data_IF_992789404342
#
_entry.id   IF_992789404342
#
_cell.length_a   1.000
_cell.length_b   1.000
_cell.length_c   1.000
_cell.angle_alpha   90.00
_cell.angle_beta   90.00
_cell.angle_gamma   90.00
#
_symmetry.space_group_name_H-M   'P 1'
#
loop_
_entity.id
_entity.type
_entity.pdbx_description
1 polymer ?
#
# COMPACT_ATOMS: atom_id res chain seq x y z
N UNK A 1 -1.55 18.54 10.65
CA UNK A 1 -0.99 17.74 11.84
C UNK A 1 -0.05 16.17 10.79
N UNK A 2 0.84 16.22 12.06
CA UNK A 2 1.57 15.39 11.40
C UNK A 2 0.77 13.83 11.43
N UNK A 3 0.40 13.41 12.48
CA UNK A 3 -0.27 12.30 13.18
C UNK A 3 -1.18 12.53 13.37
N UNK A 4 -2.62 11.64 13.71
CA UNK A 4 -3.97 11.58 14.37
C UNK A 4 -4.05 11.59 15.42
N UNK A 5 -3.36 10.37 15.95
CA UNK A 5 -3.06 10.58 17.42
C UNK A 5 -1.31 10.36 18.51
N UNK A 6 -1.28 10.83 19.55
CA UNK A 6 -0.40 9.88 19.97
C UNK A 6 -0.94 9.45 21.47
N UNK A 7 -0.66 8.25 21.47
CA UNK A 7 -0.49 7.61 22.86
C UNK A 7 0.45 6.72 23.10
N UNK A 8 0.13 6.24 24.42
CA UNK A 8 1.49 5.84 24.80
C UNK A 8 0.83 4.25 25.35
N UNK A 9 1.46 3.20 24.69
CA UNK A 9 0.59 2.27 25.31
C UNK A 9 0.30 1.29 24.05
N UNK A 10 0.07 0.35 23.68
CA UNK A 10 -0.89 -0.78 23.01
C UNK A 10 -1.92 -0.75 23.19
N UNK A 11 -3.11 -0.38 22.68
CA UNK A 11 -4.53 -0.60 22.70
C UNK A 11 -4.82 -2.33 22.60
N UNK A 12 -4.18 -2.54 21.96
CA UNK A 12 -4.27 -4.19 21.12
C UNK A 12 -3.72 -5.09 22.02
N UNK A 13 -3.92 -6.48 22.31
CA UNK A 13 -3.35 -7.45 22.95
C UNK A 13 -2.26 -8.09 21.99
N UNK A 14 -1.28 -8.56 22.51
CA UNK A 14 0.12 -8.89 22.06
C UNK A 14 -0.12 -10.01 20.97
N UNK A 15 0.46 -9.81 19.54
CA UNK A 15 0.32 -10.36 18.54
C UNK A 15 1.64 -11.26 18.53
N UNK A 16 2.46 -11.26 19.36
CA UNK A 16 3.79 -11.83 19.36
C UNK A 16 3.88 -12.30 17.77
N UNK A 17 4.12 -11.30 16.77
CA UNK A 17 4.51 -11.98 15.36
C UNK A 17 6.32 -11.72 15.35
N UNK A 18 6.72 -12.99 14.43
CA UNK A 18 8.33 -12.66 14.14
C UNK A 18 8.39 -11.95 13.32
N UNK A 19 9.65 -11.15 12.89
CA UNK A 19 10.05 -10.52 12.00
C UNK A 19 10.11 -10.98 10.84
N UNK A 20 10.54 -12.58 10.94
CA UNK A 20 10.11 -12.89 9.26
C UNK A 20 8.57 -13.60 8.69
N UNK A 21 7.76 -13.40 9.67
CA UNK A 21 6.53 -13.73 9.32
C UNK A 21 6.02 -11.72 8.90
N UNK A 22 6.25 -10.97 9.38
CA UNK A 22 6.47 -9.69 9.54
C UNK A 22 7.13 -9.08 7.56
N UNK A 23 8.55 -10.01 7.44
CA UNK A 23 8.68 -9.85 6.31
C UNK A 23 7.84 -10.41 5.24
N UNK A 24 7.03 -11.44 5.07
CA UNK A 24 6.23 -12.01 4.31
C UNK A 24 4.63 -10.51 4.09
N UNK A 25 4.60 -9.89 4.64
CA UNK A 25 3.66 -8.97 4.65
C UNK A 25 4.00 -8.10 3.80
N UNK A 26 3.46 -7.99 2.41
CA UNK A 26 4.04 -6.90 1.43
C UNK A 26 3.59 -5.73 1.95
N UNK A 27 4.91 -4.38 1.61
CA UNK A 27 4.87 -3.26 2.04
C UNK A 27 3.77 -2.54 1.14
N UNK A 28 3.08 -1.50 2.08
CA UNK A 28 2.02 -1.10 1.28
C UNK A 28 2.48 0.80 1.83
N UNK A 29 1.56 1.67 1.01
CA UNK A 29 1.87 3.11 1.46
C UNK A 29 0.47 3.44 2.37
N UNK A 30 1.10 4.16 3.42
CA UNK A 30 0.63 4.95 4.68
C UNK A 30 0.31 6.70 4.86
N UNK A 31 -0.54 7.13 4.75
CA UNK A 31 -0.30 8.74 5.41
C UNK A 31 -0.18 8.78 6.70
N UNK A 32 0.84 9.70 6.95
CA UNK A 32 1.09 9.96 8.81
C UNK A 32 0.00 10.82 9.39
N UNK A 33 -1.18 10.95 8.42
CA UNK A 33 -2.18 11.68 8.73
C UNK A 33 -3.08 10.67 9.04
N UNK A 34 -3.25 9.42 9.12
CA UNK A 34 -3.95 8.45 9.24
C UNK A 34 -3.73 7.09 10.56
N UNK A 35 -2.48 7.65 11.12
CA UNK A 35 -1.62 7.11 11.56
C UNK A 35 -1.65 7.37 13.16
N UNK A 36 -2.02 6.94 14.67
CA UNK A 36 -1.65 6.63 15.53
C UNK A 36 -0.62 6.14 15.81
N UNK A 37 0.20 7.11 16.92
CA UNK A 37 1.39 6.13 17.23
C UNK A 37 1.31 6.03 18.65
N UNK A 38 2.06 4.54 18.71
CA UNK A 38 1.75 3.95 19.52
C UNK A 38 2.73 4.01 21.19
N UNK A 39 3.84 4.99 20.93
CA UNK A 39 5.02 5.64 21.35
C UNK A 39 5.31 7.07 21.42
N UNK A 40 5.68 8.12 22.87
CA UNK A 40 5.13 9.32 22.98
C UNK A 40 6.90 9.20 22.77
N UNK A 41 7.89 8.67 23.17
CA UNK A 41 9.00 9.57 23.45
C UNK A 41 9.78 8.92 21.68
N UNK A 42 10.25 10.42 21.18
CA UNK A 42 11.29 10.54 20.30
C UNK A 42 12.40 10.73 20.70
N UNK A 43 13.63 9.85 20.87
CA UNK A 43 14.89 10.01 20.97
C UNK A 43 15.67 10.74 19.54
N UNK A 44 16.15 11.77 19.75
CA UNK A 44 16.57 12.92 18.94
C UNK A 44 18.01 12.25 18.01
N UNK A 45 18.82 11.74 19.30
CA UNK A 45 19.87 11.00 18.84
C UNK A 45 19.85 9.89 17.43
N UNK A 46 18.98 9.32 17.79
CA UNK A 46 18.28 8.21 17.00
C UNK A 46 17.62 9.18 15.37
N UNK A 47 17.20 9.74 15.69
CA UNK A 47 16.32 10.92 14.27
C UNK A 47 17.80 11.31 13.76
N UNK A 48 18.31 12.01 14.20
CA UNK A 48 19.42 12.37 13.44
C UNK A 48 20.89 11.67 13.11
N UNK A 49 20.50 9.76 13.48
CA UNK A 49 21.70 9.09 13.18
C UNK A 49 21.43 8.72 11.53
N UNK A 50 22.48 8.65 10.53
CA UNK A 50 22.29 8.17 9.61
C UNK A 50 21.93 6.52 9.65
N UNK A 51 22.27 5.73 10.63
CA UNK A 51 21.95 4.29 10.99
C UNK A 51 20.38 4.00 11.50
N UNK A 52 19.89 5.25 11.30
CA UNK A 52 18.40 4.82 12.14
C UNK A 52 17.27 4.46 10.70
N UNK A 53 17.59 3.43 10.04
CA UNK A 53 16.83 2.82 9.18
C UNK A 53 17.43 1.48 9.53
N UNK A 54 18.12 1.14 10.89
CA UNK A 54 18.79 -0.32 10.84
C UNK A 54 19.24 -0.76 11.89
N UNK A 55 18.01 -1.18 12.73
CA UNK A 55 17.40 -2.14 13.64
C UNK A 55 16.03 -2.71 13.16
N UNK A 56 16.00 -3.72 12.48
CA UNK A 56 15.45 -4.45 11.89
C UNK A 56 15.18 -4.10 10.40
N UNK A 57 13.26 -3.97 10.39
CA UNK A 57 12.82 -4.13 8.75
C UNK A 57 12.75 -2.56 8.58
N UNK A 58 13.43 -2.38 7.00
CA UNK A 58 13.41 -1.41 5.71
C UNK A 58 11.92 -0.15 5.63
N UNK A 59 10.96 -1.01 6.61
CA UNK A 59 9.59 -0.94 6.56
C UNK A 59 9.37 -0.63 7.69
N UNK A 60 8.01 0.31 7.79
CA UNK A 60 7.34 0.51 9.28
C UNK A 60 6.53 -0.56 9.55
N UNK A 61 6.48 -0.84 10.76
CA UNK A 61 5.00 -1.58 11.45
C UNK A 61 3.84 -1.06 11.79
N UNK A 62 2.33 -0.96 11.21
CA UNK A 62 1.77 -0.74 11.09
C UNK A 62 0.55 -1.74 11.56
N UNK A 63 0.21 -1.71 12.73
CA UNK A 63 -1.57 -2.53 13.13
C UNK A 63 -2.64 -1.83 12.87
N UNK A 64 -3.34 -2.75 12.73
CA UNK A 64 -4.82 -2.07 12.31
C UNK A 64 -5.41 -2.92 13.68
N UNK A 65 -6.43 -2.07 14.32
CA UNK A 65 -7.12 -2.75 15.11
C UNK A 65 -8.34 -1.78 15.60
N UNK A 66 -9.51 -2.27 15.55
CA UNK A 66 -10.95 -2.00 15.13
C UNK A 66 -10.89 -0.41 14.84
N UNK A 67 -10.24 -1.00 13.65
CA UNK A 67 -10.85 0.25 12.19
C UNK A 67 -10.02 1.39 12.64
N UNK A 68 -8.80 1.37 13.67
CA UNK A 68 -7.78 2.38 13.60
C UNK A 68 -6.32 2.16 13.37
N UNK A 69 -5.50 2.66 12.70
CA UNK A 69 -4.14 2.32 12.57
C UNK A 69 -3.04 2.89 13.23
N UNK A 70 -2.60 1.84 14.11
CA UNK A 70 -1.60 2.23 14.41
C UNK A 70 0.15 1.84 14.11
N UNK A 71 1.08 3.07 14.58
CA UNK A 71 2.15 2.96 14.22
C UNK A 71 2.91 2.31 14.97
N UNK A 72 3.45 1.29 14.95
CA UNK A 72 4.16 0.48 16.06
C UNK A 72 5.37 0.44 16.16
N UNK A 73 6.23 0.32 15.01
CA UNK A 73 7.70 0.37 14.73
C UNK A 73 7.69 1.65 13.41
N UNK A 74 8.88 2.53 13.41
CA UNK A 74 9.19 3.56 12.46
C UNK A 74 9.20 4.82 12.79
N UNK A 75 8.46 5.22 14.01
CA UNK A 75 8.37 6.39 14.74
C UNK A 75 9.12 7.78 13.84
N UNK A 76 10.94 6.89 13.96
CA UNK A 76 11.42 8.22 13.93
C UNK A 76 11.92 8.48 11.98
N UNK A 77 11.49 7.39 11.31
CA UNK A 77 11.32 7.27 9.72
C UNK A 77 10.33 8.36 9.21
N UNK A 78 9.03 8.19 10.13
CA UNK A 78 7.94 8.62 10.15
C UNK A 78 8.23 10.38 10.09
N UNK A 79 8.93 10.42 11.43
CA UNK A 79 8.79 11.85 11.30
C UNK A 79 10.15 12.60 10.55
N UNK A 80 11.17 11.80 10.30
CA UNK A 80 11.81 12.39 9.26
C UNK A 80 10.96 12.36 8.29
N UNK A 81 10.67 11.49 7.48
CA UNK A 81 9.77 11.65 6.58
C UNK A 81 8.76 12.72 6.07
N UNK A 82 8.31 12.94 7.77
CA UNK A 82 7.50 14.40 7.84
C UNK A 82 8.10 16.15 7.86
N UNK A 83 9.45 15.76 8.18
CA UNK A 83 10.32 16.70 8.19
C UNK A 83 10.79 17.02 7.15
N UNK A 84 10.64 16.23 5.79
CA UNK A 84 10.95 16.29 4.28
C UNK A 84 9.72 16.36 3.61
N UNK A 85 8.84 17.11 4.61
CA UNK A 85 7.29 17.51 3.79
C UNK A 85 7.03 16.26 2.86
N UNK A 86 6.66 15.14 3.26
CA UNK A 86 6.73 14.09 3.15
C UNK A 86 5.82 13.10 4.06
N UNK A 87 4.35 13.11 3.32
CA UNK A 87 3.22 13.11 4.85
C UNK A 87 3.08 11.56 4.34
N UNK A 88 4.02 10.70 4.00
CA UNK A 88 3.78 9.46 3.32
C UNK A 88 4.99 8.43 3.56
N UNK A 89 4.37 7.58 4.23
CA UNK A 89 5.42 6.43 4.81
C UNK A 89 4.94 4.89 4.05
N UNK A 90 6.31 4.24 3.69
CA UNK A 90 5.73 2.85 3.24
C UNK A 90 6.13 2.14 4.81
N UNK A 91 4.64 1.22 4.98
CA UNK A 91 4.62 0.35 6.16
C UNK A 91 4.26 -1.06 5.90
N UNK A 92 4.18 -1.80 6.20
CA UNK A 92 3.92 -3.42 6.99
C UNK A 92 2.74 -3.23 7.42
N UNK A 93 1.48 -3.64 7.35
CA UNK A 93 0.20 -3.70 7.79
C UNK A 93 0.09 -5.19 8.04
N UNK A 94 -0.20 -5.26 9.74
CA UNK A 94 -1.34 -6.59 9.96
C UNK A 94 -2.42 -5.72 10.82
N UNK A 95 -3.34 -6.99 10.34
CA UNK A 95 -4.65 -6.34 10.35
C UNK A 95 -5.36 -7.49 11.34
N UNK A 96 -4.94 -7.08 12.71
CA UNK A 96 -5.46 -8.02 13.98
C UNK A 96 -7.36 -7.85 14.23
N UNK A 97 -7.89 -7.20 13.20
CA UNK A 97 -9.25 -7.39 13.49
C UNK A 97 -9.98 -8.27 12.44
N UNK A 98 -8.80 -8.85 11.45
CA UNK A 98 -8.69 -10.17 10.51
C UNK A 98 -8.32 -11.68 11.29
N UNK A 99 -7.61 -11.11 11.95
CA UNK A 99 -6.49 -12.01 13.17
C UNK A 99 -6.01 -11.91 14.27
N UNK A 100 -7.25 -12.22 15.00
CA UNK A 100 -7.71 -12.12 16.26
C UNK A 100 -6.64 -13.22 17.14
N UNK A 101 -5.84 -12.59 18.15
CA UNK A 101 -4.70 -13.40 18.55
C UNK A 101 -5.73 -14.08 19.87
N UNK A 102 -6.79 -13.62 20.13
CA UNK A 102 -7.46 -14.50 20.86
C UNK A 102 -7.70 -15.76 20.78
N UNK A 103 -7.64 -15.60 18.96
CA UNK A 103 -8.31 -16.94 18.39
C UNK A 103 -7.12 -18.49 17.98
N UNK A 104 -5.89 -18.15 18.58
CA UNK A 104 -5.05 -18.40 18.38
C UNK A 104 -3.69 -17.98 17.88
N UNK A 105 -2.64 -18.70 17.43
CA UNK A 105 -1.34 -17.49 17.30
C UNK A 105 -1.55 -16.93 15.17
N UNK A 106 -1.75 -15.69 16.01
CA UNK A 106 -1.91 -14.99 14.32
C UNK A 106 -0.54 -15.53 13.12
N UNK A 107 0.21 -15.95 13.41
CA UNK A 107 1.21 -16.66 12.29
C UNK A 107 0.47 -17.99 11.79
N UNK A 108 -0.40 -18.65 12.79
CA UNK A 108 -0.79 -20.01 11.58
C UNK A 108 -2.12 -19.39 10.82
N UNK A 109 -2.94 -18.58 11.95
CA UNK A 109 -3.88 -17.89 10.81
C UNK A 109 -3.67 -17.05 9.85
N UNK A 110 -2.65 -16.77 9.55
CA UNK A 110 -1.93 -15.71 8.39
C UNK A 110 -1.42 -16.88 7.25
N UNK A 111 -0.52 -18.12 7.74
CA UNK A 111 -0.33 -19.50 6.88
C UNK A 111 -1.53 -19.82 6.32
N UNK A 112 -2.73 -20.00 7.22
CA UNK A 112 -4.16 -20.62 7.20
C UNK A 112 -4.74 -19.62 5.71
N UNK A 113 -4.61 -18.41 5.81
CA UNK A 113 -5.04 -17.23 4.97
C UNK A 113 -4.55 -17.16 3.72
N UNK A 114 -2.77 -17.13 3.64
CA UNK A 114 -2.32 -17.25 2.66
C UNK A 114 -2.73 -18.74 1.57
N UNK A 115 -2.91 -19.50 2.03
CA UNK A 115 -3.27 -21.00 1.40
C UNK A 115 -4.52 -21.62 0.63
N UNK A 116 -5.39 -20.28 0.99
CA UNK A 116 -6.67 -20.06 0.12
C UNK A 116 -6.08 -20.02 -1.32
N UNK A 117 -7.33 -20.74 -2.17
CA UNK A 117 -7.09 -20.64 -3.40
C UNK A 117 -7.38 -19.26 -4.09
N UNK A 118 -6.06 -18.56 -4.81
CA UNK A 118 -6.05 -18.08 -5.58
C UNK A 118 -7.33 -17.92 -6.83
N UNK A 119 -8.76 -17.64 -6.55
CA UNK A 119 -9.62 -17.72 -7.32
C UNK A 119 -9.12 -16.34 -8.60
N UNK A 120 -8.29 -16.81 -9.38
CA UNK A 120 -9.03 -16.08 -10.81
C UNK A 120 -9.70 -15.30 -11.03
N UNK A 121 -10.04 -14.25 -11.21
CA UNK A 121 -11.26 -13.99 -11.40
C UNK A 121 -11.74 -14.38 -13.03
N UNK A 122 -13.09 -14.49 -13.19
CA UNK A 122 -13.25 -15.43 -14.59
C UNK A 122 -12.96 -14.12 -15.56
N UNK A 123 -12.18 -14.79 -16.83
CA UNK A 123 -11.89 -14.00 -17.43
C UNK A 123 -13.23 -12.77 -18.57
N UNK A 124 -13.70 -11.60 -18.51
CA UNK A 124 -14.23 -11.44 -19.07
C UNK A 124 -14.46 -11.89 -20.30
N UNK A 125 -15.40 -11.88 -21.20
CA UNK A 125 -15.45 -12.68 -22.28
C UNK A 125 -15.24 -11.23 -22.82
N UNK A 126 -14.72 -11.64 -24.20
CA UNK A 126 -14.14 -10.61 -24.87
C UNK A 126 -15.23 -10.11 -25.93
N UNK A 127 -15.13 -8.52 -26.11
CA UNK A 127 -16.06 -8.56 -26.53
C UNK A 127 -16.62 -8.97 -27.96
N UNK A 128 -17.66 -8.72 -28.27
CA UNK A 128 -17.77 -9.35 -29.92
C UNK A 128 -16.95 -8.64 -30.75
N UNK A 129 -16.68 -9.18 -31.85
CA UNK A 129 -15.90 -8.86 -32.80
C UNK A 129 -16.95 -8.27 -33.92
N UNK A 130 -17.51 -6.91 -34.03
CA UNK A 130 -18.07 -6.96 -35.26
C UNK A 130 -17.21 -6.88 -36.53
N UNK A 131 -17.78 -7.84 -37.31
CA UNK A 131 -17.36 -8.08 -38.58
C UNK A 131 -17.79 -6.90 -39.54
N UNK A 132 -16.63 -6.05 -39.68
CA UNK A 132 -16.73 -5.14 -41.17
C UNK A 132 -17.54 -5.75 -42.33
N UNK A 133 -18.33 -5.40 -43.06
CA UNK A 133 -18.66 -6.08 -44.32
C UNK A 133 -17.49 -5.71 -45.25
N UNK A 134 -16.73 -6.31 -46.06
CA UNK A 134 -15.56 -6.27 -47.11
C UNK A 134 -16.61 -5.62 -47.97
N UNK A 135 -16.68 -4.23 -48.44
CA UNK A 135 -16.48 -3.79 -49.51
C UNK A 135 -15.90 -3.84 -50.59
N UNK A 136 -16.15 -5.01 -51.54
CA UNK A 136 -15.33 -5.44 -52.66
C UNK A 136 -15.58 -4.29 -53.65
N UNK A 137 -14.32 -3.74 -54.03
CA UNK A 137 -14.00 -2.75 -54.95
C UNK A 137 -14.88 -2.82 -56.85
N UNK A 138 -15.52 -1.55 -57.16
CA UNK A 138 -15.21 -1.32 -58.85
C UNK A 138 -15.40 0.13 -58.66
N UNK A 139 -14.06 0.46 -59.67
CA UNK A 139 -13.60 1.55 -60.55
C UNK A 139 -15.09 2.86 -60.54
N UNK A 140 -14.78 3.88 -60.15
CA UNK A 140 -14.04 5.06 -61.79
C UNK A 140 -14.20 6.35 -60.71
N UNK A 141 -13.23 6.89 -61.35
CA UNK A 141 -12.52 7.83 -62.25
C UNK A 141 -12.93 9.58 -61.30
N UNK A 142 -12.09 10.33 -61.13
CA UNK A 142 -11.87 11.99 -61.07
C UNK A 142 -12.50 12.29 -60.67
N UNK A 143 -11.94 13.46 -59.54
CA UNK A 143 -11.52 14.71 -60.17
C UNK A 143 -10.69 15.29 -58.86
N UNK A 144 -10.07 16.18 -59.99
CA UNK A 144 -8.87 16.90 -59.45
C UNK A 144 -9.71 18.47 -59.20
N UNK A 145 -9.10 18.95 -57.36
CA UNK A 145 -8.55 20.48 -56.74
C UNK A 145 -8.67 20.45 -55.24
N UNK A 146 -7.36 20.36 -55.30
CA UNK A 146 -6.70 21.79 -55.26
C UNK A 146 -7.02 22.32 -53.59
N UNK A 147 -6.30 21.62 -52.71
CA UNK A 147 -6.14 22.65 -50.90
C UNK A 147 -4.83 23.48 -51.59
N UNK A 148 -5.44 24.72 -50.97
CA UNK A 148 -4.09 25.57 -50.83
C UNK A 148 -3.79 25.46 -49.86
N UNK A 149 -2.81 25.94 -48.78
CA UNK A 149 -2.36 26.45 -47.28
C UNK A 149 -2.26 27.89 -47.15
N UNK A 150 -2.79 28.60 -46.18
CA UNK A 150 -2.44 29.54 -46.17
C UNK A 150 -1.37 29.59 -44.30
N UNK A 151 -0.40 30.26 -45.00
CA UNK A 151 0.60 29.96 -44.24
C UNK A 151 0.31 31.73 -43.35
N UNK A 152 0.17 31.62 -41.88
CA UNK A 152 1.10 32.67 -40.85
C UNK A 152 1.06 32.03 -39.57
#
# INVERSE_FOLDING_TARGET
MIFKRVQDGKPYPDHDVSGRTWATIPPRQFRLDELSTTTTVLALDRLLSEDSTFYGDLFAHVVKWQGELYLEDGLHRAVRSALRSRNVIHARMLDLDAFDPANGPVEEQMRTADTGPVVRPPRSPAPPQFESPSASGTDRRRIRRGWQTPNW
#
